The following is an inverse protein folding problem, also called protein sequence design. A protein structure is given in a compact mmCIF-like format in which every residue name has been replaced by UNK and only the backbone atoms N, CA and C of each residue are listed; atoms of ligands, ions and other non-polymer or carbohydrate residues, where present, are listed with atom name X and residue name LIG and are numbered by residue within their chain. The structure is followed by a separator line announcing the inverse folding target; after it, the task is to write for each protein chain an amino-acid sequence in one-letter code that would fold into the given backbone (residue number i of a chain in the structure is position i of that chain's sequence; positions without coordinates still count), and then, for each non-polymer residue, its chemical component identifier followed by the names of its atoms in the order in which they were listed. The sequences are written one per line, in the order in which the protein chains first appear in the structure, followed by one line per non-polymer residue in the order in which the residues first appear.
data_IF_288507910173
#
_entry.id   IF_288507910173
#
_cell.length_a   1.000
_cell.length_b   1.000
_cell.length_c   1.000
_cell.angle_alpha   90.00
_cell.angle_beta   90.00
_cell.angle_gamma   90.00
#
_symmetry.space_group_name_H-M   'P 1'
#
loop_
_entity.id
_entity.type
_entity.pdbx_description
1 polymer ?
#
# COMPACT_ATOMS: atom_id res chain seq x y z
N UNK A 1 24.11 0.31 2.39
CA UNK A 1 24.71 -0.71 1.24
C UNK A 1 23.42 -1.63 0.49
N UNK A 2 21.96 -1.65 1.03
CA UNK A 2 21.48 -2.74 0.30
C UNK A 2 20.80 -2.07 -1.04
N UNK A 3 20.66 -0.91 -1.20
CA UNK A 3 20.60 0.06 -2.53
C UNK A 3 21.54 0.03 -3.36
N UNK A 4 21.11 -0.27 -4.64
CA UNK A 4 22.22 -0.06 -5.87
C UNK A 4 21.08 0.06 -6.82
N UNK A 5 21.73 0.06 -8.31
CA UNK A 5 21.19 0.74 -9.49
C UNK A 5 20.43 -0.10 -9.77
N UNK A 6 19.58 -1.41 -8.96
CA UNK A 6 18.55 -2.06 -10.13
C UNK A 6 17.40 -2.06 -8.79
N UNK A 7 17.42 -1.28 -7.69
CA UNK A 7 16.66 -1.07 -6.81
C UNK A 7 15.95 -0.68 -7.32
N UNK A 8 13.98 -0.53 -7.36
CA UNK A 8 12.97 -0.15 -7.90
C UNK A 8 12.71 0.60 -7.17
N UNK A 9 12.07 -0.07 -5.35
CA UNK A 9 11.64 0.20 -4.28
C UNK A 9 12.16 0.07 -3.13
N UNK A 10 11.41 1.05 -2.27
CA UNK A 10 11.63 0.17 -0.70
C UNK A 10 10.29 -0.05 -0.18
N UNK A 11 10.07 -1.35 0.13
CA UNK A 11 8.76 -1.88 0.69
C UNK A 11 8.91 -2.44 2.12
N UNK A 12 8.21 -1.82 2.66
CA UNK A 12 8.18 -1.98 4.53
C UNK A 12 7.14 -2.40 4.58
N UNK A 13 6.50 -3.38 5.91
CA UNK A 13 5.34 -3.54 6.72
C UNK A 13 5.67 -2.86 7.91
N UNK A 14 4.43 -1.91 8.68
CA UNK A 14 4.65 -0.84 9.42
C UNK A 14 4.39 -1.59 10.37
N UNK A 15 4.20 -3.00 10.86
CA UNK A 15 4.11 -3.38 11.79
C UNK A 15 4.68 -4.76 11.53
N UNK A 16 5.99 -5.37 11.77
CA UNK A 16 6.68 -6.31 10.60
C UNK A 16 5.57 -7.59 11.55
N UNK A 17 5.02 -8.98 10.56
CA UNK A 17 5.12 -10.27 10.98
C UNK A 17 6.53 -11.30 10.94
N UNK A 18 6.83 -11.82 11.53
CA UNK A 18 5.40 -11.96 13.37
C UNK A 18 6.11 -11.04 14.43
N UNK A 19 7.63 -10.57 14.32
CA UNK A 19 8.22 -10.08 15.54
C UNK A 19 7.49 -9.28 16.31
N UNK A 20 6.52 -8.33 15.09
CA UNK A 20 5.77 -7.07 15.33
C UNK A 20 6.91 -5.98 15.80
N UNK A 21 7.55 -5.89 15.12
CA UNK A 21 8.87 -4.57 14.80
C UNK A 21 7.96 -3.28 14.31
N UNK A 22 8.33 -1.80 14.88
CA UNK A 22 7.38 -1.69 14.37
C UNK A 22 8.54 -0.31 13.73
N UNK A 23 8.13 -0.18 12.29
CA UNK A 23 9.20 0.29 11.00
C UNK A 23 8.88 2.03 11.41
N UNK A 24 10.10 2.66 11.61
CA UNK A 24 10.54 4.11 11.62
C UNK A 24 10.33 3.94 10.34
N UNK A 25 8.88 4.47 10.08
CA UNK A 25 8.39 5.07 8.22
C UNK A 25 9.47 6.34 8.13
N UNK A 26 9.70 7.43 8.90
CA UNK A 26 10.02 8.68 8.71
C UNK A 26 11.24 8.37 7.94
N UNK A 27 12.47 7.49 9.07
CA UNK A 27 13.54 7.38 8.56
C UNK A 27 13.96 6.77 6.81
N UNK A 28 12.35 5.96 6.78
CA UNK A 28 12.94 4.62 5.71
C UNK A 28 12.62 5.71 4.27
N UNK A 29 11.22 6.50 4.51
CA UNK A 29 10.88 7.86 3.58
C UNK A 29 12.33 8.25 3.41
N UNK A 30 13.22 8.99 4.28
CA UNK A 30 14.05 9.89 4.11
C UNK A 30 15.51 8.86 3.30
N UNK A 31 15.41 7.42 3.55
CA UNK A 31 16.21 6.83 2.79
C UNK A 31 16.06 6.06 1.28
N UNK A 32 14.32 6.42 0.72
CA UNK A 32 13.94 6.18 -0.14
C UNK A 32 13.83 7.78 -1.37
N UNK A 33 13.52 9.20 -0.62
CA UNK A 33 13.51 10.32 -1.10
C UNK A 33 15.53 10.34 -1.75
N UNK A 34 15.90 9.88 -0.36
CA UNK A 34 17.70 10.18 -1.42
C UNK A 34 18.27 9.51 -2.25
N UNK A 35 17.50 8.32 -2.20
CA UNK A 35 18.24 7.31 -4.04
C UNK A 35 16.64 7.78 -4.99
N UNK A 36 15.85 8.28 -5.06
CA UNK A 36 14.50 8.57 -5.54
C UNK A 36 14.01 7.28 -6.03
N UNK A 37 13.80 6.86 -4.97
CA UNK A 37 12.67 5.55 -5.12
C UNK A 37 11.27 5.72 -4.47
N UNK A 38 10.33 5.19 -4.53
CA UNK A 38 8.85 5.09 -4.17
C UNK A 38 8.93 4.27 -3.08
N UNK A 39 8.11 4.48 -1.82
CA UNK A 39 8.28 3.78 -0.58
C UNK A 39 7.02 3.49 -0.84
N UNK A 40 6.41 2.03 -0.10
CA UNK A 40 5.35 0.73 -0.31
C UNK A 40 5.63 0.66 0.78
N UNK A 41 4.20 0.92 1.48
CA UNK A 41 4.14 0.51 3.01
C UNK A 41 3.16 -0.93 3.22
N UNK A 42 3.06 -1.69 3.66
CA UNK A 42 1.96 -2.54 4.17
C UNK A 42 1.85 -1.81 5.38
N UNK A 43 0.32 -1.49 4.98
CA UNK A 43 -0.15 -1.10 6.75
C UNK A 43 -1.60 -1.68 7.48
N UNK A 44 -1.45 -2.95 6.60
CA UNK A 44 -2.98 -4.16 7.10
C UNK A 44 -2.47 -4.59 8.79
N UNK A 45 -1.87 -4.29 9.58
CA UNK A 45 -2.00 -4.22 11.01
C UNK A 45 -2.39 -3.25 11.31
N UNK A 46 -1.84 -2.29 10.87
CA UNK A 46 -2.25 -0.93 11.79
C UNK A 46 -3.38 -0.28 11.54
N UNK A 47 -3.73 -1.13 10.27
CA UNK A 47 -5.20 -0.31 9.32
C UNK A 47 -4.98 1.44 8.87
N UNK A 48 -6.10 1.98 8.51
CA UNK A 48 -6.11 3.51 8.41
C UNK A 48 -6.34 4.35 9.65
N UNK A 49 -7.00 3.62 10.19
CA UNK A 49 -7.10 4.47 11.28
C UNK A 49 -6.42 4.31 12.96
N UNK A 50 -5.54 3.54 12.91
CA UNK A 50 -4.35 4.13 13.56
C UNK A 50 -2.94 4.41 13.23
N UNK A 51 -2.40 4.41 12.03
CA UNK A 51 -1.40 4.48 11.10
C UNK A 51 -1.87 5.24 9.55
N UNK A 52 -1.75 6.57 9.19
CA UNK A 52 -1.61 6.78 7.99
C UNK A 52 -0.02 6.76 7.27
N UNK A 53 0.05 5.97 6.61
CA UNK A 53 1.72 6.09 6.16
C UNK A 53 2.01 6.89 5.03
N UNK A 54 0.80 7.82 4.63
CA UNK A 54 1.42 9.19 3.46
C UNK A 54 1.58 10.39 4.35
N UNK A 55 1.39 10.28 5.52
CA UNK A 55 2.01 11.61 6.61
C UNK A 55 3.42 11.17 7.03
N UNK A 56 3.60 10.13 6.80
CA UNK A 56 4.98 9.55 7.17
C UNK A 56 5.68 9.21 5.84
N UNK A 57 5.52 10.14 4.87
CA UNK A 57 6.43 10.24 3.31
C UNK A 57 6.08 8.91 2.73
N UNK A 58 5.27 7.66 2.72
CA UNK A 58 4.95 6.59 1.99
C UNK A 58 4.54 7.31 0.26
N UNK A 59 4.68 6.51 -0.62
CA UNK A 59 4.09 6.83 -1.89
C UNK A 59 2.95 6.31 -2.56
N UNK A 60 3.09 4.69 -2.04
CA UNK A 60 2.41 3.54 -1.92
C UNK A 60 1.57 2.96 -0.66
N UNK A 61 0.64 2.70 -0.14
CA UNK A 61 -0.05 2.15 0.88
C UNK A 61 -0.89 0.89 0.43
N UNK A 62 -0.42 -0.31 0.84
CA UNK A 62 -1.68 -1.77 0.64
C UNK A 62 -1.77 -2.08 1.87
N UNK A 63 -3.10 -2.67 1.73
CA UNK A 63 -3.82 -3.53 2.81
C UNK A 63 -3.83 -4.81 2.44
N UNK A 64 -3.89 -6.29 2.81
CA UNK A 64 -5.22 -7.00 3.36
C UNK A 64 -6.23 -6.76 3.41
N UNK A 65 -7.39 -6.34 3.02
CA UNK A 65 -8.95 -6.35 3.50
C UNK A 65 -8.90 -7.41 4.02
N UNK A 66 -8.84 -8.60 3.97
CA UNK A 66 -9.03 -10.41 4.29
C UNK A 66 -8.80 -9.92 5.97
N UNK A 67 -7.84 -9.10 6.92
CA UNK A 67 -7.58 -8.92 8.14
C UNK A 67 -8.53 -7.81 8.69
N UNK A 68 -7.94 -7.24 9.41
CA UNK A 68 -8.52 -6.19 10.39
C UNK A 68 -9.69 -4.92 9.33
N UNK A 69 -8.88 -5.07 8.06
CA UNK A 69 -10.76 -4.00 7.83
C UNK A 69 -11.71 -4.94 7.43
N UNK A 70 -11.61 -6.09 7.38
CA UNK A 70 -12.90 -6.76 6.80
C UNK A 70 -12.97 -7.38 7.98
N UNK A 71 -12.49 -7.58 9.43
CA UNK A 71 -12.62 -8.33 10.55
C UNK A 71 -13.06 -9.54 10.51
N UNK A 72 -13.55 -10.14 9.87
CA UNK A 72 -15.00 -10.97 10.21
C UNK A 72 -13.94 -12.76 9.39
N UNK A 73 -12.58 -12.33 8.73
CA UNK A 73 -12.59 -13.56 7.71
C UNK A 73 -13.52 -14.39 6.80
N UNK A 74 -14.14 -13.19 6.48
CA UNK A 74 -15.57 -14.17 5.70
C UNK A 74 -15.28 -14.26 4.29
N UNK A 75 -14.14 -12.85 3.82
CA UNK A 75 -13.76 -12.36 2.34
C UNK A 75 -12.90 -12.50 2.24
N UNK A 76 -11.83 -12.58 1.49
CA UNK A 76 -10.65 -12.44 0.69
C UNK A 76 -10.80 -11.03 0.08
N UNK A 77 -9.72 -10.34 0.38
CA UNK A 77 -9.04 -8.93 -0.56
C UNK A 77 -8.23 -7.89 -0.17
N UNK A 78 -7.44 -7.26 -1.21
CA UNK A 78 -6.58 -6.18 -0.66
C UNK A 78 -6.99 -4.99 -1.59
N UNK A 79 -6.27 -4.01 -0.99
CA UNK A 79 -6.20 -2.54 -1.95
C UNK A 79 -4.86 -2.07 -1.74
N UNK A 80 -4.91 -1.32 -2.78
CA UNK A 80 -3.51 -0.90 -3.45
C UNK A 80 -4.07 0.72 -3.06
N UNK A 81 -3.44 1.47 -2.21
CA UNK A 81 -3.51 3.25 -2.53
C UNK A 81 -2.40 3.61 -2.96
N UNK A 82 -2.63 4.89 -4.07
CA UNK A 82 -1.10 5.45 -4.33
C UNK A 82 -1.53 6.69 -4.07
N UNK A 83 -0.41 7.36 -3.34
CA UNK A 83 -0.59 8.77 -3.01
C UNK A 83 -0.67 9.96 -4.14
N UNK A 84 -0.07 9.62 -5.25
CA UNK A 84 0.10 10.31 -6.38
C UNK A 84 0.83 11.31 -6.96
N UNK A 85 2.11 11.33 -5.82
CA UNK A 85 2.99 12.19 -5.64
C UNK A 85 4.27 11.58 -6.34
N UNK A 86 4.46 10.91 -6.50
CA UNK A 86 5.91 9.95 -6.78
C UNK A 86 6.25 10.52 -8.45
N UNK A 87 7.34 10.54 -8.47
CA UNK A 87 7.53 11.09 -9.77
C UNK A 87 7.77 9.83 -10.75
N UNK A 88 7.22 9.21 -11.75
CA UNK A 88 7.47 8.26 -12.33
C UNK A 88 8.25 7.98 -13.56
N UNK A 89 8.68 9.53 -14.07
CA UNK A 89 9.83 9.70 -15.18
C UNK A 89 11.26 9.64 -15.21
N UNK A 90 12.00 8.91 -14.29
CA UNK A 90 13.46 8.72 -14.18
C UNK A 90 13.17 7.60 -14.53
N UNK A 91 14.32 7.21 -15.45
CA UNK A 91 14.59 6.42 -16.57
C UNK A 91 15.07 5.01 -16.18
N UNK A 92 14.79 4.69 -14.71
CA UNK A 92 14.63 3.75 -13.38
C UNK A 92 13.47 2.53 -14.13
N UNK A 93 12.67 4.06 -14.01
CA UNK A 93 11.25 3.45 -14.30
C UNK A 93 10.94 3.31 -15.94
N UNK A 94 11.55 2.09 -16.66
CA UNK A 94 11.38 1.87 -17.94
C UNK A 94 9.65 1.42 -18.07
N UNK A 95 9.01 0.99 -17.42
CA UNK A 95 7.59 0.37 -17.89
C UNK A 95 6.83 1.86 -17.47
N UNK A 96 7.34 2.66 -16.84
CA UNK A 96 6.97 4.30 -16.68
C UNK A 96 6.99 5.16 -18.00
N UNK A 97 8.51 5.29 -18.51
CA UNK A 97 9.13 5.99 -19.36
C UNK A 97 9.15 6.03 -20.81
N UNK A 98 9.28 4.41 -21.05
CA UNK A 98 9.16 3.99 -22.55
C UNK A 98 7.56 3.68 -22.75
N UNK A 99 7.56 3.99 -24.27
CA UNK A 99 5.74 3.39 -24.79
C UNK A 99 5.79 1.73 -24.39
N UNK A 100 4.36 2.16 -24.02
CA UNK A 100 3.55 0.40 -23.40
C UNK A 100 3.17 0.41 -24.38
N UNK A 101 3.56 -0.92 -25.56
CA UNK A 101 2.89 -1.50 -26.78
C UNK A 101 1.79 -2.32 -26.08
N UNK A 102 1.19 -2.71 -25.08
CA UNK A 102 0.60 -2.95 -24.43
C UNK A 102 -0.72 -1.98 -24.29
N UNK A 103 -0.71 -1.14 -24.84
CA UNK A 103 -2.01 0.26 -24.27
C UNK A 103 -1.51 1.50 -24.86
N UNK A 104 -1.62 1.55 -26.36
CA UNK A 104 -1.93 2.44 -27.31
C UNK A 104 -0.50 3.28 -27.37
N UNK A 105 1.20 2.30 -27.07
CA UNK A 105 2.17 3.28 -26.57
C UNK A 105 2.11 4.50 -25.98
N UNK A 106 1.43 4.10 -24.98
CA UNK A 106 1.78 5.26 -23.92
C UNK A 106 2.68 5.10 -22.93
N UNK A 107 3.65 6.57 -22.79
CA UNK A 107 4.06 6.85 -21.98
C UNK A 107 3.53 6.74 -20.46
N UNK A 108 3.14 6.21 -19.66
CA UNK A 108 2.76 6.10 -18.33
C UNK A 108 3.10 7.59 -17.22
N UNK A 109 4.50 7.78 -17.19
CA UNK A 109 5.01 8.83 -16.81
C UNK A 109 4.44 10.03 -17.41
N UNK A 110 4.18 10.13 -18.51
CA UNK A 110 4.50 11.83 -19.34
C UNK A 110 2.87 12.23 -20.17
N UNK A 111 1.99 11.32 -20.45
CA UNK A 111 1.21 11.18 -21.05
C UNK A 111 -0.09 10.94 -21.23
N UNK A 112 -0.09 10.80 -19.37
CA UNK A 112 -1.26 10.96 -18.64
C UNK A 112 -1.55 12.55 -18.40
N UNK A 113 -3.42 11.94 -18.66
CA UNK A 113 -3.72 13.83 -18.04
C UNK A 113 -3.64 14.14 -16.78
N UNK A 114 -3.63 15.33 -16.11
CA UNK A 114 -3.72 15.89 -15.06
C UNK A 114 -4.95 15.38 -14.22
N UNK A 115 -4.06 14.89 -13.07
CA UNK A 115 -5.08 13.84 -11.73
C UNK A 115 -5.36 12.73 -12.25
N UNK A 116 -4.26 11.96 -13.14
CA UNK A 116 -4.24 10.50 -13.50
C UNK A 116 -2.88 10.44 -12.70
N UNK A 117 -2.74 9.23 -11.28
CA UNK A 117 -1.29 9.43 -11.11
C UNK A 117 -0.94 7.72 -11.72
N UNK A 118 0.28 7.94 -12.16
CA UNK A 118 0.69 7.39 -13.11
C UNK A 118 0.58 5.41 -12.68
N UNK A 119 1.24 5.25 -11.82
CA UNK A 119 1.13 3.86 -10.66
C UNK A 119 -0.25 3.10 -10.77
N UNK A 120 -0.92 3.79 -10.52
CA UNK A 120 -2.58 2.86 -10.23
C UNK A 120 -3.61 2.84 -11.50
N UNK A 121 -2.97 4.33 -12.26
CA UNK A 121 -3.15 4.47 -13.62
C UNK A 121 -3.23 2.73 -14.48
N UNK A 122 -1.85 2.56 -14.32
CA UNK A 122 -1.44 1.64 -14.84
C UNK A 122 -1.91 0.20 -14.74
N UNK A 123 -1.69 0.69 -13.16
CA UNK A 123 -2.01 -1.02 -12.42
C UNK A 123 -3.40 -1.67 -12.75
N UNK A 124 -4.45 0.00 -13.02
CA UNK A 124 -5.74 -0.80 -13.52
C UNK A 124 -5.92 -0.92 -14.78
N UNK A 125 -5.04 -0.72 -15.55
CA UNK A 125 -5.19 -0.58 -17.36
C UNK A 125 -4.12 -1.91 -18.05
N UNK A 126 -3.49 -2.41 -17.03
CA UNK A 126 -2.70 -3.08 -17.66
C UNK A 126 -2.89 -4.24 -17.03
N UNK A 127 -2.10 -4.25 -15.44
CA UNK A 127 -2.20 -5.70 -15.03
C UNK A 127 -3.29 -6.53 -14.57
N UNK A 128 -4.23 -5.20 -14.22
CA UNK A 128 -5.17 -5.84 -13.26
C UNK A 128 -6.46 -5.92 -14.62
N UNK A 129 -6.32 -5.40 -15.59
CA UNK A 129 -7.56 -5.68 -16.87
C UNK A 129 -6.73 -6.88 -17.78
N UNK A 130 -5.59 -6.98 -17.47
CA UNK A 130 -5.07 -8.29 -18.06
C UNK A 130 -4.90 -10.07 -17.31
N UNK A 131 -5.11 -9.79 -15.78
CA UNK A 131 -5.36 -10.61 -15.38
C UNK A 131 -6.63 -11.17 -14.59
N UNK A 132 -7.16 -9.87 -14.82
CA UNK A 132 -8.27 -10.06 -14.00
C UNK A 132 -8.75 -10.19 -12.58
N UNK A 133 -7.76 -9.97 -11.79
CA UNK A 133 -7.76 -9.82 -10.36
C UNK A 133 -8.53 -8.95 -9.57
N UNK A 134 -10.19 -8.97 -9.83
CA UNK A 134 -10.93 -8.02 -9.16
C UNK A 134 -11.47 -8.57 -7.89
N UNK A 135 -12.12 -7.75 -7.23
CA UNK A 135 -12.74 -8.28 -5.98
C UNK A 135 -13.69 -8.40 -6.41
N UNK A 136 -14.66 -9.34 -5.72
CA UNK A 136 -16.26 -9.64 -6.39
C UNK A 136 -16.85 -8.37 -5.43
N UNK A 137 -18.18 -8.36 -6.15
CA UNK A 137 -19.19 -7.43 -5.34
C UNK A 137 -19.39 -7.91 -4.54
N UNK A 138 -19.78 -8.87 -4.22
CA UNK A 138 -20.27 -9.49 -2.99
C UNK A 138 -19.04 -9.12 -1.70
N UNK A 139 -17.99 -10.12 -1.93
CA UNK A 139 -16.45 -9.52 -0.85
C UNK A 139 -16.31 -7.94 -0.86
N UNK A 140 -16.54 -7.47 -1.58
CA UNK A 140 -16.40 -5.64 -1.37
C UNK A 140 -17.11 -5.78 -0.21
N UNK A 141 -18.50 -5.75 -0.71
CA UNK A 141 -19.80 -5.60 0.41
C UNK A 141 -19.59 -6.16 1.81
N UNK A 142 -18.94 -7.33 2.00
CA UNK A 142 -19.04 -7.70 3.31
C UNK A 142 -17.59 -6.95 3.83
N UNK A 143 -16.53 -6.75 2.76
CA UNK A 143 -15.42 -5.97 3.55
C UNK A 143 -16.40 -4.80 4.29
N UNK A 144 -16.62 -3.81 3.25
CA UNK A 144 -17.63 -2.43 3.70
C UNK A 144 -18.29 -2.67 5.08
N UNK A 145 -18.99 -4.03 5.20
CA UNK A 145 -19.57 -3.79 6.61
C UNK A 145 -18.85 -4.32 7.88
N UNK A 146 -17.44 -4.95 7.64
CA UNK A 146 -16.36 -4.62 8.52
C UNK A 146 -15.78 -3.42 8.56
N UNK A 147 -15.78 -2.67 7.97
CA UNK A 147 -15.12 -1.25 8.15
C UNK A 147 -15.93 -0.11 8.93
N UNK A 148 -17.32 -0.42 9.02
CA UNK A 148 -17.96 0.27 9.75
C UNK A 148 -17.68 0.08 11.51
N UNK A 149 -17.21 -0.95 11.72
CA UNK A 149 -16.78 -1.14 13.25
C UNK A 149 -16.01 -0.47 13.31
N UNK A 150 -14.60 -0.72 11.87
CA UNK A 150 -13.27 -0.78 12.42
C UNK A 150 -12.50 0.22 13.68
N UNK A 151 -12.64 1.48 13.90
CA UNK A 151 -12.53 2.34 15.04
C UNK A 151 -12.80 1.59 16.16
N UNK A 152 -14.05 1.30 16.37
CA UNK A 152 -14.22 0.58 17.61
C UNK A 152 -13.84 -0.74 17.99
N UNK A 153 -13.37 -1.70 16.73
CA UNK A 153 -12.60 -2.89 17.18
C UNK A 153 -11.32 -2.71 17.40
N UNK A 154 -10.55 -1.77 16.86
CA UNK A 154 -8.89 -1.11 16.88
C UNK A 154 -9.01 -0.79 18.16
N UNK A 155 -9.41 0.30 18.88
CA UNK A 155 -9.76 0.63 20.08
C UNK A 155 -9.53 -0.44 21.01
N UNK A 156 -11.21 -1.26 21.41
CA UNK A 156 -10.73 -2.40 21.77
C UNK A 156 -9.42 -3.34 21.69
N UNK A 157 -9.18 -3.87 20.44
CA UNK A 157 -8.05 -4.50 20.59
C UNK A 157 -6.99 -4.16 21.19
N UNK A 158 -6.38 -2.48 20.90
CA UNK A 158 -5.09 -2.09 21.27
C UNK A 158 -5.36 -2.23 22.77
N UNK A 159 -6.29 -1.84 23.44
CA UNK A 159 -6.90 -1.98 24.77
C UNK A 159 -6.70 -2.63 25.50
N UNK A 160 -6.97 -4.37 24.90
CA UNK A 160 -7.25 -5.56 25.32
C UNK A 160 -5.58 -6.09 25.21
N UNK A 161 -4.92 -5.84 24.12
CA UNK A 161 -3.54 -6.42 23.85
C UNK A 161 -2.55 -5.96 24.98
N UNK A 162 -2.93 -4.59 25.23
CA UNK A 162 -2.02 -3.63 26.56
C UNK A 162 -2.59 -4.52 27.71
N UNK A 163 -3.49 -4.95 27.97
CA UNK A 163 -4.06 -5.58 29.09
C UNK A 163 -3.03 -6.57 29.51
N UNK A 164 -3.52 -7.78 28.42
CA UNK A 164 -2.82 -8.98 28.38
C UNK A 164 -1.17 -9.03 28.24
N UNK A 165 -0.68 -7.77 27.99
CA UNK A 165 0.86 -7.73 27.72
C UNK A 165 1.29 -7.25 29.21
N UNK A 166 0.75 -6.39 29.72
CA UNK A 166 1.07 -6.26 31.30
C UNK A 166 0.89 -7.18 32.38
N UNK A 167 -0.12 -8.33 32.26
CA UNK A 167 -0.75 -9.50 32.69
C UNK A 167 0.70 -10.85 32.23
N UNK A 168 1.21 -11.07 31.20
CA UNK A 168 1.98 -11.87 30.95
C UNK A 168 3.43 -11.03 31.06
N UNK A 169 3.73 -9.71 32.11
CA UNK A 169 4.61 -9.19 32.44
C UNK A 169 5.30 -9.85 34.14
#
# INVERSE_FOLDING_TARGET
AAVNGRTRALYVEAIGNPALDVADLDAVSAIAKRHGLPLVVDATFATPYLLRPFEHGADIVVHSLTKWLGGHGTALGGIVVDGGTFDWTDSRFSLYVEPDASYHYLRWGYDLPEGYPPFITRMRLVPLRNLGACISPDNAWMILQGLETLPLRMERHCANALKVAYHLK
#
